data_IF_260055072236
#
_entry.id   IF_260055072236
#
_cell.length_a   1.000
_cell.length_b   1.000
_cell.length_c   1.000
_cell.angle_alpha   90.00
_cell.angle_beta   90.00
_cell.angle_gamma   90.00
#
_symmetry.space_group_name_H-M   'P 1'
#
loop_
_entity.id
_entity.type
_entity.pdbx_description
1 polymer ?
#
# COMPACT_ATOMS: atom_id res chain seq x y z
N UNK A 1 -14.41 -10.25 -30.27
CA UNK A 1 -15.07 -11.51 -29.00
C UNK A 1 -13.75 -11.23 -28.22
N UNK A 2 -13.93 -10.62 -27.05
CA UNK A 2 -12.68 -10.81 -26.16
C UNK A 2 -12.39 -12.05 -25.54
N UNK A 3 -11.49 -12.34 -25.75
CA UNK A 3 -10.74 -13.70 -25.80
C UNK A 3 -11.09 -14.00 -23.70
N UNK A 4 -12.02 -14.20 -23.35
CA UNK A 4 -11.78 -14.48 -21.53
C UNK A 4 -10.90 -15.61 -21.23
N UNK A 5 -9.40 -15.11 -20.78
CA UNK A 5 -8.63 -15.84 -20.62
C UNK A 5 -9.05 -16.34 -19.41
N UNK A 6 -9.01 -17.40 -19.37
CA UNK A 6 -9.40 -18.82 -17.99
C UNK A 6 -8.90 -17.80 -16.98
N UNK A 7 -9.66 -17.93 -15.71
CA UNK A 7 -8.88 -17.76 -14.16
C UNK A 7 -8.24 -18.84 -13.95
N UNK A 8 -6.51 -18.89 -15.08
CA UNK A 8 -5.73 -19.49 -14.24
C UNK A 8 -5.50 -19.04 -12.98
N UNK A 9 -5.36 -19.70 -11.63
CA UNK A 9 -4.61 -19.02 -10.48
C UNK A 9 -3.65 -18.40 -10.89
N UNK A 10 -3.31 -17.25 -10.42
CA UNK A 10 -2.21 -16.42 -10.85
C UNK A 10 -1.09 -16.85 -9.40
N UNK A 11 0.22 -16.54 -10.24
CA UNK A 11 0.90 -16.65 -8.74
C UNK A 11 0.94 -15.79 -7.61
N UNK A 12 1.04 -16.25 -6.24
CA UNK A 12 1.12 -15.28 -5.21
C UNK A 12 2.30 -14.95 -5.43
N UNK A 13 2.72 -13.51 -5.06
CA UNK A 13 3.79 -12.59 -4.88
C UNK A 13 4.26 -11.94 -3.61
N UNK A 14 5.00 -11.69 -3.31
CA UNK A 14 5.15 -10.86 -2.12
C UNK A 14 6.60 -9.98 -2.02
N UNK A 15 5.95 -8.75 -2.72
CA UNK A 15 6.98 -7.66 -2.57
C UNK A 15 7.63 -6.94 -1.72
N UNK A 16 8.89 -6.74 -1.21
CA UNK A 16 9.47 -5.61 -0.03
C UNK A 16 9.83 -4.51 -0.67
N UNK A 17 9.34 -3.69 0.11
CA UNK A 17 10.30 -2.36 -0.47
C UNK A 17 11.14 -1.85 0.90
N UNK A 18 12.54 -2.40 0.34
CA UNK A 18 13.38 -1.57 1.65
C UNK A 18 13.86 -0.55 0.86
N UNK A 19 14.85 0.09 2.10
CA UNK A 19 15.98 1.26 1.58
C UNK A 19 14.98 2.53 1.71
N UNK A 20 14.07 2.87 2.49
CA UNK A 20 13.10 4.38 2.49
C UNK A 20 14.00 4.99 3.21
N UNK A 21 13.95 6.16 2.94
CA UNK A 21 15.13 7.13 3.91
C UNK A 21 14.22 7.80 4.82
N UNK A 22 14.65 7.67 5.67
CA UNK A 22 14.06 8.85 6.99
C UNK A 22 13.20 9.77 6.60
N UNK A 23 12.13 10.21 6.74
CA UNK A 23 11.57 11.58 6.28
C UNK A 23 11.07 11.57 4.84
N UNK A 24 10.89 10.56 4.42
CA UNK A 24 10.21 10.13 2.94
C UNK A 24 9.42 9.13 3.12
N UNK A 25 8.19 9.31 2.32
CA UNK A 25 7.02 8.11 2.19
C UNK A 25 8.15 7.26 1.26
N UNK A 26 7.23 5.89 0.81
CA UNK A 26 7.71 4.84 -0.17
C UNK A 26 6.68 4.86 -1.42
N UNK A 27 7.64 4.15 -2.42
CA UNK A 27 6.15 3.83 -3.71
C UNK A 27 6.86 2.63 -4.51
N UNK A 28 5.80 1.53 -4.92
CA UNK A 28 6.07 0.77 -5.64
C UNK A 28 5.05 0.63 -7.25
N UNK A 29 6.39 0.22 -7.65
CA UNK A 29 6.16 0.48 -9.42
C UNK A 29 5.77 -0.20 -10.03
N UNK A 30 4.66 -0.94 -10.61
CA UNK A 30 4.36 -1.99 -10.91
C UNK A 30 5.69 -2.43 -12.51
N UNK A 31 5.90 -3.83 -12.36
CA UNK A 31 6.49 -3.98 -13.55
C UNK A 31 6.19 -3.94 -14.77
N UNK A 32 6.56 -3.47 -15.99
CA UNK A 32 5.73 -3.69 -17.16
C UNK A 32 5.29 -5.42 -17.20
N UNK A 33 4.51 -5.13 -18.55
CA UNK A 33 3.68 -7.02 -18.68
C UNK A 33 3.14 -7.61 -17.74
N UNK A 34 3.01 -7.23 -16.50
CA UNK A 34 2.45 -7.87 -15.64
C UNK A 34 0.78 -7.23 -15.05
N UNK A 35 0.04 -8.05 -14.72
CA UNK A 35 -1.53 -7.49 -14.69
C UNK A 35 -1.19 -8.20 -12.94
N UNK A 36 -1.76 -7.56 -11.58
CA UNK A 36 -1.75 -7.67 -10.71
C UNK A 36 -2.84 -7.27 -10.21
N UNK A 37 -3.30 -8.69 -9.07
CA UNK A 37 -4.98 -8.14 -8.17
C UNK A 37 -4.04 -8.00 -6.70
N UNK A 38 -4.04 -6.80 -6.41
CA UNK A 38 -3.21 -6.57 -5.20
C UNK A 38 -4.64 -6.69 -3.89
N UNK A 39 -3.72 -7.87 -3.41
CA UNK A 39 -4.84 -8.50 -1.92
C UNK A 39 -4.45 -7.85 -0.59
N UNK A 40 -3.02 -7.10 -0.37
CA UNK A 40 -2.56 -6.99 0.77
C UNK A 40 -1.62 -5.97 0.22
N UNK A 41 -1.35 -4.77 1.48
CA UNK A 41 -0.33 -3.98 1.98
C UNK A 41 0.16 -3.60 3.31
N UNK A 42 1.05 -3.66 4.14
CA UNK A 42 1.74 -3.82 4.86
C UNK A 42 2.93 -2.69 5.43
N UNK A 43 2.97 -1.99 6.08
CA UNK A 43 3.93 -1.37 6.37
C UNK A 43 3.82 -1.21 8.11
N UNK A 44 5.55 -0.73 8.55
CA UNK A 44 5.46 -0.20 9.94
C UNK A 44 6.19 1.16 9.83
N UNK A 45 5.39 2.40 10.21
CA UNK A 45 5.76 3.90 10.76
C UNK A 45 6.38 3.71 12.04
N UNK A 46 7.74 4.22 12.32
CA UNK A 46 7.94 4.53 13.64
C UNK A 46 8.24 6.40 13.09
N UNK A 47 6.96 7.00 14.61
CA UNK A 47 7.14 8.28 14.28
C UNK A 47 8.18 9.14 15.68
N UNK A 48 8.85 9.82 15.07
CA UNK A 48 9.33 10.67 15.77
C UNK A 48 8.84 11.82 17.21
N UNK A 49 9.80 12.07 17.84
CA UNK A 49 9.14 12.82 19.20
C UNK A 49 8.58 14.62 18.83
N UNK A 50 9.03 15.36 17.29
CA UNK A 50 8.67 16.47 17.55
C UNK A 50 7.83 16.87 16.54
N UNK A 51 7.16 16.34 15.40
CA UNK A 51 5.82 17.10 14.52
C UNK A 51 4.96 16.01 15.19
N UNK A 52 3.46 16.81 15.23
CA UNK A 52 2.01 16.53 15.14
C UNK A 52 1.43 15.24 14.87
N UNK A 53 -0.19 14.99 14.61
CA UNK A 53 0.15 13.94 14.33
C UNK A 53 -0.03 13.31 12.54
N UNK A 54 0.56 11.97 12.67
CA UNK A 54 0.55 11.98 11.46
C UNK A 54 -0.48 10.62 10.58
N UNK A 55 -0.98 11.13 9.29
CA UNK A 55 -1.95 10.61 8.66
C UNK A 55 -1.73 9.72 7.08
N UNK A 56 -1.28 8.77 7.61
CA UNK A 56 -0.64 8.04 6.18
C UNK A 56 -2.07 7.96 4.90
N UNK A 57 -2.04 7.80 3.85
CA UNK A 57 -2.77 7.35 3.31
C UNK A 57 -1.80 6.90 1.97
N UNK A 58 -2.98 5.44 1.57
CA UNK A 58 -2.60 4.60 0.85
C UNK A 58 -2.87 5.15 -0.58
N UNK A 59 -2.27 5.74 -1.32
CA UNK A 59 -2.20 6.21 -2.64
C UNK A 59 -2.24 5.23 -4.06
N UNK A 60 -2.90 5.22 -5.11
CA UNK A 60 -2.83 4.26 -6.38
C UNK A 60 -3.32 4.89 -7.32
N UNK A 61 -1.83 4.78 -8.10
CA UNK A 61 -1.89 5.73 -9.25
C UNK A 61 -1.81 4.81 -10.51
N UNK A 62 -2.63 5.60 -11.83
CA UNK A 62 -1.50 4.09 -12.89
C UNK A 62 -2.28 5.28 -14.61
N UNK A 63 -0.48 5.22 -14.97
CA UNK A 63 -0.56 6.18 -16.13
C UNK A 63 -0.30 7.33 -15.59
N UNK A 64 -0.06 7.73 -14.04
CA UNK A 64 0.12 9.07 -13.52
C UNK A 64 -0.82 9.66 -13.32
N UNK A 65 -2.50 9.44 -13.69
CA UNK A 65 -3.65 9.34 -12.94
C UNK A 65 -4.50 8.68 -11.74
N UNK A 66 -4.30 9.27 -10.48
CA UNK A 66 -5.04 8.78 -9.14
C UNK A 66 -6.31 7.86 -9.51
N UNK A 67 -6.45 6.74 -9.03
CA UNK A 67 -7.41 5.68 -9.55
C UNK A 67 -8.15 5.57 -8.11
N UNK A 68 -7.02 5.59 -7.20
CA UNK A 68 -7.77 5.43 -5.45
C UNK A 68 -6.67 6.13 -4.38
N UNK A 69 -7.01 6.46 -3.69
CA UNK A 69 -6.98 7.04 -2.42
C UNK A 69 -7.52 6.33 -1.56
N UNK A 70 -6.70 6.27 -0.14
CA UNK A 70 -7.51 5.19 1.02
C UNK A 70 -6.74 6.33 2.23
N UNK A 71 -7.86 7.38 2.97
CA UNK A 71 -7.65 8.11 4.00
C UNK A 71 -7.08 7.06 5.24
N UNK A 72 -5.98 7.16 5.66
CA UNK A 72 -6.28 6.76 6.64
C UNK A 72 -7.12 7.68 8.14
N UNK A 73 -7.38 6.63 8.83
CA UNK A 73 -9.17 6.93 9.87
C UNK A 73 -8.74 7.82 10.73
N UNK A 74 -7.75 7.74 11.51
CA UNK A 74 -7.16 8.11 13.16
C UNK A 74 -5.79 8.79 12.57
N UNK A 75 -5.43 9.85 13.48
CA UNK A 75 -4.20 10.52 13.75
C UNK A 75 -3.23 9.70 14.22
N UNK A 76 -2.24 9.20 14.11
CA UNK A 76 -0.93 8.51 14.56
C UNK A 76 0.16 9.86 15.49
N UNK A 77 -0.09 9.39 16.90
CA UNK A 77 0.60 10.10 17.50
C UNK A 77 2.48 10.16 17.75
N UNK A 78 2.73 11.47 17.71
CA UNK A 78 4.26 11.30 17.57
C UNK A 78 4.71 10.31 18.85
N UNK A 79 6.48 10.09 18.59
CA UNK A 79 7.20 9.11 19.32
C UNK A 79 6.39 7.74 19.59
N UNK A 80 5.22 6.83 18.92
CA UNK A 80 4.96 6.27 18.55
C UNK A 80 5.54 5.11 17.12
N UNK A 81 5.27 3.65 17.01
CA UNK A 81 5.33 2.97 16.17
C UNK A 81 4.18 2.07 15.98
N UNK A 82 3.78 2.45 14.59
CA UNK A 82 2.24 1.45 14.01
C UNK A 82 2.57 1.04 13.06
N UNK A 83 1.87 -0.65 12.90
CA UNK A 83 1.80 -0.80 11.88
C UNK A 83 0.22 -0.71 11.27
N UNK A 84 0.90 -0.22 9.76
CA UNK A 84 -0.82 -0.12 8.77
C UNK A 84 -0.95 -1.28 8.04
N UNK A 85 -1.96 -1.52 7.90
CA UNK A 85 -2.58 -2.88 7.08
C UNK A 85 -3.70 -2.32 5.71
N UNK A 86 -3.08 -2.38 4.98
CA UNK A 86 -4.49 -2.16 3.84
C UNK A 86 -4.90 -3.44 3.22
N UNK A 87 -5.85 -4.12 3.51
CA UNK A 87 -6.26 -5.73 3.22
C UNK A 87 -7.36 -5.59 2.15
N UNK A 88 -7.39 -6.56 1.25
CA UNK A 88 -8.96 -6.60 0.83
C UNK A 88 -9.97 -7.99 2.19
N UNK A 89 -10.93 -7.13 1.45
CA UNK A 89 -12.42 -8.06 2.62
C UNK A 89 -12.27 -8.01 4.23
N UNK A 90 -11.12 -8.04 4.74
CA UNK A 90 -11.20 -7.17 5.94
C UNK A 90 -12.31 -5.86 6.26
N UNK A 91 -13.02 -5.61 7.49
CA UNK A 91 -13.73 -4.50 7.57
C UNK A 91 -12.06 -3.86 8.58
N UNK A 92 -12.43 -2.63 8.36
CA UNK A 92 -11.53 -1.36 9.08
C UNK A 92 -11.24 -1.94 10.50
N UNK A 93 -10.53 -2.47 11.07
CA UNK A 93 -10.02 -2.43 12.50
C UNK A 93 -8.90 -1.24 12.85
N UNK A 94 -9.95 -0.15 13.92
CA UNK A 94 -9.08 0.73 14.33
C UNK A 94 -8.99 -0.47 16.03
N UNK A 95 -8.15 -0.59 16.70
CA UNK A 95 -7.95 -1.63 18.00
C UNK A 95 -7.85 -0.30 18.97
N UNK A 96 -8.59 0.11 19.43
CA UNK A 96 -8.39 1.09 20.52
C UNK A 96 -6.91 0.91 21.21
N UNK A 97 -5.67 1.92 21.31
CA UNK A 97 -4.94 1.70 22.51
C UNK A 97 -3.99 0.53 21.35
N UNK A 98 -3.33 0.27 20.41
CA UNK A 98 -2.74 -1.15 19.15
C UNK A 98 -1.85 0.09 18.72
N UNK A 99 -0.87 -0.33 18.36
CA UNK A 99 0.07 -0.21 17.30
C UNK A 99 0.13 -0.39 15.97
N UNK A 100 -1.32 -0.98 15.70
CA UNK A 100 -1.80 -1.12 14.29
C UNK A 100 -3.09 -0.51 14.09
N UNK A 101 -3.08 -0.93 12.60
CA UNK A 101 -4.22 -0.49 12.16
C UNK A 101 -4.66 -1.14 10.81
N UNK A 102 -5.99 -1.89 10.21
CA UNK A 102 -6.35 -2.30 9.29
C UNK A 102 -7.46 -1.35 8.33
N UNK A 103 -7.37 -1.01 7.06
CA UNK A 103 -8.18 -0.50 6.30
C UNK A 103 -8.67 -1.30 5.07
N UNK A 104 -9.75 -1.08 4.81
CA UNK A 104 -10.38 -2.33 3.60
C UNK A 104 -9.55 -1.78 2.69
N UNK A 105 -9.09 -2.51 1.63
CA UNK A 105 -8.85 -2.27 -0.02
C UNK A 105 -10.13 -2.62 -0.54
N UNK A 106 -10.24 -2.48 -1.53
CA UNK A 106 -11.29 -2.38 -2.64
C UNK A 106 -11.17 -4.03 -3.37
N UNK A 107 -12.42 -4.71 -3.09
CA UNK A 107 -12.32 -5.89 -3.65
C UNK A 107 -12.01 -6.43 -4.63
N UNK A 108 -11.14 -6.88 -5.25
CA UNK A 108 -10.85 -7.67 -6.51
C UNK A 108 -10.19 -6.12 -7.10
N UNK A 109 -9.51 -5.77 -6.78
CA UNK A 109 -8.32 -4.49 -6.82
C UNK A 109 -7.90 -4.83 -8.48
N UNK A 110 -7.64 -4.95 -9.30
CA UNK A 110 -6.86 -5.18 -10.46
C UNK A 110 -5.92 -4.46 -11.16
N UNK A 111 -4.94 -4.01 -11.07
CA UNK A 111 -3.64 -3.39 -11.56
C UNK A 111 -3.28 -3.38 -12.85
N UNK A 112 -2.94 -3.14 -13.28
CA UNK A 112 -2.51 -3.30 -15.17
C UNK A 112 -1.50 -2.48 -15.31
N UNK A 113 -0.31 -2.41 -16.17
CA UNK A 113 0.72 -1.98 -17.07
C UNK A 113 1.10 -0.24 -16.10
N UNK A 114 2.39 0.23 -15.53
CA UNK A 114 2.59 1.33 -14.87
C UNK A 114 1.47 2.07 -13.55
N UNK A 115 0.83 1.05 -12.98
CA UNK A 115 0.37 1.27 -11.56
C UNK A 115 1.60 1.73 -10.76
N UNK A 116 1.67 2.61 -10.08
CA UNK A 116 2.47 2.61 -8.66
C UNK A 116 1.43 2.97 -7.72
N UNK A 117 1.78 2.31 -6.67
CA UNK A 117 1.19 2.22 -5.35
C UNK A 117 2.41 2.77 -4.27
N UNK A 118 1.75 3.79 -3.55
CA UNK A 118 2.48 4.60 -2.83
C UNK A 118 1.71 5.12 -1.16
N UNK A 119 2.42 5.35 -0.43
CA UNK A 119 2.01 5.91 0.39
C UNK A 119 2.29 7.99 0.59
N UNK A 120 1.11 8.59 0.64
CA UNK A 120 1.53 9.82 1.73
C UNK A 120 0.99 10.12 2.65
N UNK A 121 2.28 10.85 3.27
CA UNK A 121 1.89 11.16 5.06
C UNK A 121 1.91 12.81 5.20
N UNK A 122 0.64 13.30 5.72
CA UNK A 122 0.54 14.56 6.42
C UNK A 122 1.47 14.51 7.22
N UNK A 123 2.60 15.49 7.40
CA UNK A 123 3.15 16.14 8.60
C UNK A 123 4.21 15.00 9.26
N UNK A 124 5.04 14.46 7.80
CA UNK A 124 6.41 13.51 7.92
C UNK A 124 7.50 14.17 8.41
N UNK A 125 8.06 14.21 9.53
CA UNK A 125 9.53 14.38 10.37
C UNK A 125 10.45 13.97 9.45
N UNK A 126 11.47 14.56 9.27
CA UNK A 126 12.81 14.35 8.78
C UNK A 126 13.06 12.88 9.70
N UNK A 127 12.88 12.37 11.05
CA UNK A 127 13.50 11.09 11.69
C UNK A 127 12.53 10.10 11.52
N UNK A 128 11.12 10.14 10.97
CA UNK A 128 10.02 9.22 10.67
C UNK A 128 11.09 8.04 10.03
N UNK A 129 10.47 7.12 10.29
CA UNK A 129 10.96 6.13 9.44
C UNK A 129 9.94 4.62 8.84
N UNK A 130 9.57 4.89 7.68
CA UNK A 130 8.88 3.73 7.34
C UNK A 130 9.93 2.12 7.05
N UNK A 131 9.28 1.06 7.56
CA UNK A 131 10.03 -0.18 7.57
C UNK A 131 9.52 -1.10 7.19
N UNK A 132 9.72 -2.22 7.20
CA UNK A 132 8.58 -3.32 7.33
C UNK A 132 7.71 -3.58 6.20
N UNK A 133 8.05 -2.80 4.60
CA UNK A 133 6.83 -2.97 3.88
C UNK A 133 6.63 -3.88 3.07
N UNK A 134 5.28 -4.39 2.88
CA UNK A 134 5.53 -5.83 2.23
C UNK A 134 3.72 -5.43 1.26
N UNK A 135 3.74 -6.02 0.70
CA UNK A 135 3.01 -5.96 -0.76
C UNK A 135 2.40 -7.25 -1.60
N UNK A 136 1.34 -7.82 -1.25
CA UNK A 136 0.68 -9.00 -1.17
C UNK A 136 0.20 -9.35 -2.84
N UNK A 137 0.38 -10.06 -3.79
CA UNK A 137 -0.10 -9.60 -4.90
C UNK A 137 -0.94 -11.21 -5.46
N UNK A 138 -1.53 -11.50 -6.31
CA UNK A 138 -1.79 -12.58 -7.00
C UNK A 138 -1.71 -11.48 -8.50
N UNK A 139 -0.15 -12.46 -9.26
CA UNK A 139 0.29 -12.19 -10.47
C UNK A 139 0.04 -12.63 -11.45
N UNK A 140 -0.34 -12.11 -12.85
CA UNK A 140 -0.62 -12.69 -14.13
C UNK A 140 0.89 -12.30 -14.97
N UNK A 141 0.96 -13.02 -16.69
CA UNK A 141 1.86 -12.54 -17.55
C UNK A 141 0.43 -11.65 -17.96
N UNK A 142 1.04 -10.93 -18.54
CA UNK A 142 -0.47 -10.02 -19.90
C UNK A 142 0.76 -10.30 -21.31
N UNK A 143 0.05 -10.70 -21.73
CA UNK A 143 0.59 -10.75 -23.27
C UNK A 143 0.50 -9.11 -24.04
N UNK A 144 1.96 -8.89 -24.30
CA UNK A 144 2.19 -7.44 -25.44
C UNK A 144 0.68 -7.40 -26.46
N UNK A 145 -0.10 -6.91 -26.33
CA UNK A 145 -1.44 -6.55 -27.39
C UNK A 145 -0.20 -5.21 -28.37
#
# INVERSE_FOLDING_TARGET
MAEQIPDQQGRIAVVNVAGVAAGTDWNYVQEIRTRMWLKAVTATLITSVNIADRVPELVITQGGVEIIRITGSQLTAANTTFIYGWMEGERALAVTGQTSRVTALPRQLHLNNQAVISVTTVALDAVDQWVDIYLYFEEWIEPLA
#
